data_IF_317384595790
#
_entry.id   IF_317384595790
#
_cell.length_a   1.000
_cell.length_b   1.000
_cell.length_c   1.000
_cell.angle_alpha   90.00
_cell.angle_beta   90.00
_cell.angle_gamma   90.00
#
_symmetry.space_group_name_H-M   'P 1'
#
loop_
_entity.id
_entity.type
_entity.pdbx_description
1 polymer ?
#
# COMPACT_ATOMS: atom_id res chain seq x y z
N UNK A 1 3.08 4.61 -7.51
CA UNK A 1 3.61 3.69 -9.29
C UNK A 1 3.96 2.05 -8.91
N UNK A 2 4.97 1.82 -7.14
CA UNK A 2 5.18 0.37 -7.07
C UNK A 2 3.94 0.40 -6.39
N UNK A 3 2.90 0.69 -5.45
CA UNK A 3 1.90 0.30 -4.56
C UNK A 3 1.61 -1.37 -5.00
N UNK A 4 0.95 -1.20 -5.67
CA UNK A 4 0.35 -2.30 -6.32
C UNK A 4 1.09 -3.56 -6.69
N UNK A 5 2.24 -3.32 -6.96
CA UNK A 5 3.09 -4.24 -8.45
C UNK A 5 3.19 -5.54 -7.70
N UNK A 6 2.98 -6.44 -8.76
CA UNK A 6 2.56 -7.93 -9.11
C UNK A 6 1.00 -8.24 -8.25
N UNK A 7 0.30 -7.23 -7.95
CA UNK A 7 -0.75 -7.69 -7.99
C UNK A 7 -1.63 -8.94 -8.46
N UNK A 8 -2.62 -9.85 -7.71
CA UNK A 8 -2.46 -10.91 -8.69
C UNK A 8 -4.45 -11.04 -8.92
N UNK A 9 -5.09 -9.76 -8.13
CA UNK A 9 -6.22 -9.65 -8.60
C UNK A 9 -7.52 -10.50 -7.13
N UNK A 10 -6.51 -10.75 -6.09
CA UNK A 10 -6.62 -11.12 -4.67
C UNK A 10 -5.85 -11.24 -3.78
N UNK A 11 -6.99 -10.58 -2.98
CA UNK A 11 -7.09 -9.90 -1.28
C UNK A 11 -5.86 -10.39 0.16
N UNK A 12 -5.47 -10.37 0.57
CA UNK A 12 -4.61 -10.11 2.12
C UNK A 12 -5.94 -11.69 2.67
N UNK A 13 -7.01 -11.90 2.03
CA UNK A 13 -7.62 -12.99 3.20
C UNK A 13 -7.94 -13.69 2.28
N UNK A 14 -7.59 -14.07 1.07
CA UNK A 14 -7.79 -14.80 -0.03
C UNK A 14 -5.94 -15.71 0.17
N UNK A 15 -5.05 -14.56 0.01
CA UNK A 15 -3.53 -15.39 0.37
C UNK A 15 -3.54 -16.21 1.75
N UNK A 16 -4.26 -15.97 2.56
CA UNK A 16 -4.11 -16.79 3.70
C UNK A 16 -5.23 -18.24 4.41
N UNK A 17 -6.45 -17.92 3.35
CA UNK A 17 -7.37 -19.10 3.17
C UNK A 17 -6.70 -20.15 2.24
N UNK A 18 -5.81 -19.54 1.08
CA UNK A 18 -5.63 -20.43 -0.02
C UNK A 18 -4.35 -21.34 0.75
N UNK A 19 -3.22 -20.57 1.45
CA UNK A 19 -2.09 -21.05 2.08
C UNK A 19 -1.00 -20.38 1.38
N UNK A 20 -1.42 -19.46 0.18
CA UNK A 20 -0.25 -18.88 -0.80
C UNK A 20 1.06 -19.44 -0.30
N UNK A 21 1.96 -18.49 -1.31
CA UNK A 21 3.41 -18.69 -1.15
C UNK A 21 3.55 -17.37 -0.39
N UNK A 22 2.37 -16.35 -1.07
CA UNK A 22 2.98 -15.31 -0.19
C UNK A 22 2.27 -14.98 1.49
N UNK A 23 1.01 -15.59 1.53
CA UNK A 23 0.43 -16.15 3.22
C UNK A 23 2.11 -16.82 3.78
N UNK A 24 2.42 -17.72 3.41
CA UNK A 24 3.54 -18.74 3.66
C UNK A 24 4.77 -17.73 4.29
N UNK A 25 5.24 -16.55 3.35
CA UNK A 25 6.56 -15.81 3.84
C UNK A 25 5.94 -14.51 4.37
N UNK A 26 4.64 -14.04 4.85
CA UNK A 26 4.20 -12.89 5.27
C UNK A 26 3.25 -12.66 6.25
N UNK A 27 2.48 -13.93 6.33
CA UNK A 27 1.37 -14.35 7.58
C UNK A 27 1.80 -13.63 8.76
N UNK A 28 2.74 -13.83 9.23
CA UNK A 28 3.44 -13.59 10.38
C UNK A 28 3.31 -12.04 11.03
N UNK A 29 3.86 -11.25 9.83
CA UNK A 29 3.54 -9.62 10.17
C UNK A 29 2.24 -8.94 9.22
N UNK A 30 1.29 -9.26 9.08
CA UNK A 30 0.27 -8.61 8.05
C UNK A 30 0.46 -7.98 7.07
N UNK A 31 -0.33 -7.67 6.06
CA UNK A 31 -0.07 -6.55 5.19
C UNK A 31 1.13 -7.70 4.29
N UNK A 32 0.03 -8.40 3.47
CA UNK A 32 0.68 -9.93 3.25
C UNK A 32 1.04 -9.13 1.26
N UNK A 33 0.33 -8.59 1.03
CA UNK A 33 0.57 -8.00 -0.53
C UNK A 33 1.07 -7.10 -0.48
N UNK A 34 0.96 -6.01 0.75
CA UNK A 34 1.99 -4.63 0.67
C UNK A 34 3.23 -4.71 0.87
N UNK A 35 3.50 -6.00 1.74
CA UNK A 35 5.00 -6.55 2.38
C UNK A 35 5.26 -7.18 0.92
N UNK A 36 4.91 -7.90 -0.41
CA UNK A 36 5.64 -8.79 -1.39
C UNK A 36 5.78 -7.58 -2.13
N UNK A 37 4.70 -6.05 -2.76
CA UNK A 37 5.06 -4.59 -3.14
C UNK A 37 6.31 -4.13 -2.50
N UNK A 38 6.73 -4.09 -1.66
CA UNK A 38 7.63 -3.51 -0.59
C UNK A 38 9.08 -4.16 -1.47
N UNK A 39 8.86 -5.95 -1.42
CA UNK A 39 10.16 -7.02 -1.46
C UNK A 39 10.23 -6.48 -3.07
N UNK A 40 9.27 -6.52 -3.83
CA UNK A 40 9.49 -6.67 -5.57
C UNK A 40 9.88 -5.13 -5.98
N UNK A 41 9.72 -4.16 -5.04
CA UNK A 41 10.13 -2.77 -5.11
C UNK A 41 11.57 -2.54 -5.08
N UNK A 42 12.30 -3.08 -3.91
CA UNK A 42 13.86 -3.55 -3.58
C UNK A 42 14.54 -4.09 -4.32
N UNK A 43 13.51 -5.32 -4.50
CA UNK A 43 14.69 -6.23 -5.90
C UNK A 43 14.80 -5.54 -7.19
N UNK A 44 13.92 -4.31 -7.37
CA UNK A 44 14.15 -3.52 -8.93
C UNK A 44 15.26 -2.48 -8.17
N UNK A 45 15.27 -2.02 -7.25
CA UNK A 45 16.09 -0.77 -6.76
C UNK A 45 17.48 -1.42 -6.64
N UNK A 46 17.62 -2.65 -6.31
CA UNK A 46 18.50 -3.22 -6.00
C UNK A 46 19.48 -4.23 -7.55
N UNK A 47 19.12 -3.92 -8.71
CA UNK A 47 19.35 -4.41 -9.59
C UNK A 47 20.27 -3.10 -10.23
N UNK A 48 21.40 -3.12 -11.01
CA UNK A 48 22.69 -1.97 -11.34
C UNK A 48 21.92 -1.00 -12.48
N UNK A 49 21.04 -1.75 -13.46
CA UNK A 49 20.45 -1.02 -14.36
C UNK A 49 18.86 -0.66 -14.48
N UNK A 50 18.18 -0.36 -13.16
CA UNK A 50 17.38 0.31 -12.59
C UNK A 50 17.16 1.26 -11.17
N UNK A 51 18.84 0.63 -10.70
CA UNK A 51 18.61 1.77 -9.90
C UNK A 51 19.30 2.90 -9.29
N UNK A 52 18.10 3.77 -9.45
CA UNK A 52 18.22 5.64 -9.84
C UNK A 52 18.91 6.09 -8.47
N UNK A 53 18.90 5.23 -7.63
CA UNK A 53 19.39 5.95 -5.92
C UNK A 53 20.65 5.64 -6.03
N UNK A 54 21.71 4.97 -6.47
CA UNK A 54 23.04 5.09 -6.83
C UNK A 54 23.99 5.69 -6.07
N UNK A 55 23.62 6.89 -6.20
CA UNK A 55 24.16 8.08 -5.88
C UNK A 55 23.90 8.35 -4.37
N UNK A 56 23.10 7.42 -3.51
CA UNK A 56 22.66 7.78 -2.09
C UNK A 56 23.70 7.38 -1.33
N UNK A 57 24.16 7.97 0.06
CA UNK A 57 25.05 7.99 0.82
C UNK A 57 24.04 6.62 1.62
N UNK A 58 24.37 5.91 2.55
CA UNK A 58 23.79 4.80 3.30
C UNK A 58 22.49 5.44 3.94
N UNK A 59 22.78 6.53 4.57
CA UNK A 59 21.67 7.45 5.62
C UNK A 59 21.09 7.67 4.74
N UNK A 60 21.25 8.34 3.68
CA UNK A 60 19.67 8.85 2.22
C UNK A 60 19.25 7.29 1.92
N UNK A 61 19.93 6.33 1.74
CA UNK A 61 19.05 5.06 0.87
C UNK A 61 18.78 4.52 2.12
N UNK A 62 18.83 4.52 3.63
CA UNK A 62 18.15 3.81 4.46
C UNK A 62 16.70 4.34 4.70
N UNK A 63 17.02 5.79 4.87
CA UNK A 63 15.49 6.84 4.81
C UNK A 63 14.89 6.47 4.44
N UNK A 64 15.45 6.57 2.85
CA UNK A 64 14.43 6.47 1.38
C UNK A 64 13.66 5.12 1.49
N UNK A 65 14.20 3.93 2.01
CA UNK A 65 13.68 2.53 2.09
C UNK A 65 12.86 2.46 3.16
N UNK A 66 13.12 3.01 4.16
CA UNK A 66 11.78 3.29 5.34
C UNK A 66 10.67 4.07 4.77
N UNK A 67 10.72 4.91 4.05
CA UNK A 67 9.83 6.13 3.61
C UNK A 67 8.68 5.13 2.79
N UNK A 68 9.55 4.27 1.41
CA UNK A 68 9.07 3.32 1.00
C UNK A 68 7.74 2.34 1.82
N UNK A 69 8.50 1.47 2.51
CA UNK A 69 8.18 0.71 3.43
C UNK A 69 7.14 1.77 4.57
N UNK A 70 7.01 2.62 5.02
CA UNK A 70 5.77 3.02 5.75
C UNK A 70 4.99 3.40 4.51
N UNK A 71 4.84 4.06 3.18
CA UNK A 71 3.79 4.42 2.57
C UNK A 71 3.20 3.37 1.82
N UNK A 72 3.96 2.33 1.36
CA UNK A 72 3.42 1.03 0.97
C UNK A 72 2.28 0.16 1.76
N UNK A 73 2.92 0.01 2.92
CA UNK A 73 2.20 -0.39 4.44
C UNK A 73 0.64 0.37 4.61
N UNK A 74 0.85 1.85 4.27
CA UNK A 74 -0.26 1.95 5.03
C UNK A 74 -1.72 2.18 3.66
N UNK A 75 -1.30 1.55 2.49
CA UNK A 75 -2.04 1.26 1.27
C UNK A 75 -3.08 -0.04 1.83
N UNK A 76 -2.64 -0.66 2.68
CA UNK A 76 -3.47 -1.27 3.76
C UNK A 76 -4.56 -0.73 4.11
N UNK A 77 -6.07 -0.73 3.57
CA UNK A 77 -6.57 -0.20 4.63
C UNK A 77 -7.09 -0.63 5.93
N UNK A 78 -6.40 -2.34 6.16
CA UNK A 78 -6.63 -2.24 7.19
C UNK A 78 -5.91 -1.62 8.45
N UNK A 79 -4.54 -1.22 7.73
CA UNK A 79 -3.69 -0.33 8.53
C UNK A 79 -4.39 1.83 8.38
N UNK A 80 -4.81 2.08 7.68
CA UNK A 80 -5.52 2.70 7.34
C UNK A 80 -6.88 3.18 8.34
N UNK A 81 -7.71 1.98 8.44
CA UNK A 81 -8.62 2.34 9.77
C UNK A 81 -8.35 2.55 11.40
N UNK A 82 -7.22 1.97 11.29
CA UNK A 82 -6.42 2.22 12.80
C UNK A 82 -5.81 3.37 13.33
N UNK A 83 -5.61 4.03 12.01
CA UNK A 83 -4.59 5.52 11.88
C UNK A 83 -5.35 6.63 11.82
N UNK A 84 -6.60 6.10 11.14
CA UNK A 84 -7.76 7.48 11.26
C UNK A 84 -8.36 8.06 12.13
N UNK A 85 -8.29 7.62 13.82
CA UNK A 85 -8.65 8.39 14.88
C UNK A 85 -7.19 9.41 15.35
N UNK A 86 -6.08 9.10 14.82
CA UNK A 86 -5.04 10.35 15.24
C UNK A 86 -4.90 10.80 13.77
N UNK A 87 -5.23 10.45 12.77
CA UNK A 87 -4.88 11.86 11.86
C UNK A 87 -6.68 12.43 11.71
N UNK A 88 -7.54 12.29 12.46
CA UNK A 88 -8.45 13.13 12.87
C UNK A 88 -7.95 14.26 13.98
N UNK A 89 -7.61 13.20 14.70
CA UNK A 89 -6.97 14.55 15.89
C UNK A 89 -5.70 15.33 15.16
N UNK A 90 -4.63 14.87 15.15
CA UNK A 90 -3.76 15.83 13.88
C UNK A 90 -4.37 16.98 13.36
N UNK A 91 -5.94 16.72 12.81
CA UNK A 91 -6.29 17.63 11.83
C UNK A 91 -7.28 18.21 12.53
N UNK A 92 -7.59 18.13 13.54
CA UNK A 92 -8.40 19.02 15.31
C UNK A 92 -7.38 20.19 15.58
N UNK A 93 -6.30 19.67 16.15
CA UNK A 93 -4.67 19.67 16.93
C UNK A 93 -4.53 21.10 15.79
N UNK A 94 -3.74 20.56 14.64
CA UNK A 94 -3.37 21.20 13.48
C UNK A 94 -2.24 20.35 13.33
N UNK A 95 -1.79 20.55 11.61
CA UNK A 95 -0.52 19.62 11.74
C UNK A 95 1.11 20.62 12.04
N UNK A 96 1.31 19.70 12.89
CA UNK A 96 2.81 20.41 13.28
C UNK A 96 4.29 19.92 12.20
N UNK A 97 4.64 20.12 10.95
CA UNK A 97 5.98 20.04 10.70
C UNK A 97 6.78 19.30 10.69
N UNK A 98 6.86 19.65 12.35
CA UNK A 98 8.32 18.90 13.05
C UNK A 98 8.39 18.02 14.00
N UNK A 99 6.98 17.69 13.86
CA UNK A 99 6.44 16.66 14.60
C UNK A 99 6.36 15.35 13.70
N UNK A 100 7.21 14.20 13.91
CA UNK A 100 7.61 12.89 12.98
C UNK A 100 6.22 12.49 13.03
N UNK A 101 5.36 11.94 14.33
CA UNK A 101 4.52 11.39 14.03
C UNK A 101 3.20 11.68 12.75
N UNK A 102 3.45 13.37 13.11
CA UNK A 102 2.15 14.07 12.47
C UNK A 102 2.87 14.07 10.93
N UNK A 103 3.86 13.81 10.29
CA UNK A 103 4.42 13.61 8.94
C UNK A 103 4.32 12.50 8.46
N UNK A 104 3.90 11.36 9.43
CA UNK A 104 3.88 9.84 9.30
C UNK A 104 2.45 9.57 8.90
N UNK A 105 1.58 10.26 9.55
CA UNK A 105 0.42 10.18 9.14
C UNK A 105 -0.31 10.83 7.79
N UNK A 106 0.80 12.31 7.70
CA UNK A 106 -0.04 12.95 6.55
C UNK A 106 0.51 12.41 5.16
N UNK A 107 1.40 11.24 5.58
CA UNK A 107 2.00 10.56 4.29
C UNK A 107 0.68 9.44 4.20
N UNK A 108 0.71 8.84 5.65
CA UNK A 108 -0.26 7.62 5.35
C UNK A 108 -1.94 8.47 4.89
N UNK A 109 -2.30 9.47 5.03
CA UNK A 109 -3.25 9.83 4.54
C UNK A 109 -3.15 10.45 3.09
N UNK A 110 -2.10 10.57 2.70
CA UNK A 110 -1.74 11.19 0.89
C UNK A 110 -1.71 10.07 0.20
N UNK A 111 -0.93 9.00 0.75
CA UNK A 111 -1.26 7.67 0.06
C UNK A 111 -2.37 7.23 -0.02
N UNK A 112 -3.40 6.85 0.97
CA UNK A 112 -4.69 6.69 1.14
C UNK A 112 -5.83 7.59 -0.24
N UNK A 113 -5.23 8.81 0.30
CA UNK A 113 -6.27 9.56 -0.69
C UNK A 113 -5.94 9.14 -2.41
N UNK A 114 -4.43 9.14 -2.36
CA UNK A 114 -3.57 8.42 -4.10
C UNK A 114 -4.52 7.95 -4.50
N UNK A 115 -4.37 6.29 -3.45
CA UNK A 115 -4.97 5.06 -3.36
C UNK A 115 -6.91 4.92 -4.36
N UNK A 116 -7.64 6.08 -2.90
CA UNK A 116 -8.84 5.64 -3.37
C UNK A 116 -9.11 7.03 -4.29
N UNK A 117 -7.75 7.59 -5.40
CA UNK A 117 -8.34 8.79 -6.30
C UNK A 117 -9.58 8.99 -7.37
N UNK A 118 -9.97 7.53 -7.34
CA UNK A 118 -11.12 7.85 -8.59
C UNK A 118 -12.59 7.98 -8.30
N UNK A 119 -12.52 7.75 -7.04
CA UNK A 119 -13.64 8.29 -6.30
C UNK A 119 -14.16 9.78 -6.33
N UNK A 120 -13.21 10.51 -6.28
CA UNK A 120 -13.06 11.85 -6.48
C UNK A 120 -13.43 12.53 -8.07
N UNK A 121 -13.40 11.36 -8.59
CA UNK A 121 -13.62 12.38 -10.35
C UNK A 121 -15.48 11.76 -10.97
N UNK A 122 -15.68 12.56 -11.85
CA UNK A 122 -16.53 12.41 -12.50
C UNK A 122 -17.30 10.79 -12.63
N UNK A 123 -18.81 11.35 -12.64
CA UNK A 123 -19.81 9.82 -12.37
C UNK A 123 -19.06 8.51 -13.57
N UNK A 124 -19.35 9.28 -14.59
CA UNK A 124 -18.82 8.14 -15.63
C UNK A 124 -17.09 7.39 -15.39
N UNK A 125 -16.21 8.16 -14.60
CA UNK A 125 -15.00 7.20 -14.26
C UNK A 125 -15.29 6.54 -12.94
N UNK A 126 -16.11 7.22 -12.06
CA UNK A 126 -16.58 5.99 -10.63
C UNK A 126 -16.97 5.00 -11.30
N UNK A 127 -18.08 5.15 -11.82
CA UNK A 127 -18.91 3.83 -12.52
C UNK A 127 -17.98 3.10 -13.32
N UNK A 128 -16.94 3.29 -13.88
CA UNK A 128 -16.36 2.40 -14.96
C UNK A 128 -15.23 1.80 -13.81
N UNK A 129 -14.87 2.49 -12.95
CA UNK A 129 -13.91 1.77 -11.92
C UNK A 129 -14.35 0.79 -10.82
N UNK A 130 -15.39 0.95 -10.58
CA UNK A 130 -16.43 0.12 -10.14
C UNK A 130 -16.73 -1.42 -10.36
N UNK A 131 -17.16 -1.06 -11.85
CA UNK A 131 -17.63 -2.40 -12.44
C UNK A 131 -15.60 -2.92 -12.44
N UNK A 132 -14.78 -2.82 -12.75
CA UNK A 132 -13.73 -3.41 -12.35
C UNK A 132 -13.24 -3.83 -11.59
N UNK A 133 -13.30 -3.25 -10.42
CA UNK A 133 -13.42 -3.85 -8.84
C UNK A 133 -14.16 -4.92 -8.97
N UNK A 134 -15.46 -4.77 -9.00
CA UNK A 134 -16.57 -5.91 -8.73
C UNK A 134 -16.27 -7.07 -9.94
N UNK A 135 -15.51 -6.98 -10.62
CA UNK A 135 -14.93 -7.55 -11.69
C UNK A 135 -13.81 -8.43 -11.29
N UNK A 136 -13.00 -7.99 -10.47
CA UNK A 136 -11.90 -8.74 -9.77
C UNK A 136 -12.38 -9.36 -8.74
N UNK A 137 -13.35 -8.58 -7.65
CA UNK A 137 -13.79 -9.39 -6.33
C UNK A 137 -14.55 -10.82 -7.09
N UNK A 138 -15.37 -10.73 -8.12
CA UNK A 138 -16.39 -11.89 -8.36
C UNK A 138 -15.19 -12.84 -8.96
N UNK A 139 -14.42 -12.68 -9.67
CA UNK A 139 -13.36 -13.70 -9.91
C UNK A 139 -12.53 -14.37 -9.10
N UNK A 140 -12.19 -13.58 -8.17
CA UNK A 140 -11.45 -14.18 -6.56
C UNK A 140 -12.63 -14.76 -5.82
N UNK A 141 -13.77 -14.97 -5.34
CA UNK A 141 -15.21 -15.23 -4.81
C UNK A 141 -14.96 -16.68 -5.53
N UNK A 142 -15.26 -16.52 -7.12
CA UNK A 142 -15.19 -17.97 -8.19
C UNK A 142 -13.88 -19.06 -7.87
N UNK A 143 -13.05 -17.98 -7.40
CA UNK A 143 -11.73 -19.00 -6.97
C UNK A 143 -12.09 -19.67 -6.06
N UNK A 144 -12.77 -18.69 -4.70
CA UNK A 144 -13.09 -19.29 -3.08
C UNK A 144 -13.87 -20.29 -3.72
N UNK A 145 -14.74 -20.61 -4.51
CA UNK A 145 -15.76 -21.93 -4.30
C UNK A 145 -15.21 -23.25 -4.73
N UNK A 146 -13.99 -23.43 -5.28
CA UNK A 146 -13.60 -24.14 -6.17
C UNK A 146 -12.73 -24.87 -5.10
#
# INVERSE_FOLDING_TARGET
MCHDIDHRGTNNQFQLETNSTLAQRYREQGSILERHHIAITFSILENSDTNFLSHFDGNKLNHFKNLIRQIILATDLAVHFTLVPEEKQMAEEGFDKFNRRHQELLRSVIISCADLSDQSKDWATVRAVAKLVYTEFFTQGDQEKR
#
